data_IF_541470391987
#
_entry.id   IF_541470391987
#
_cell.length_a   1.000
_cell.length_b   1.000
_cell.length_c   1.000
_cell.angle_alpha   90.00
_cell.angle_beta   90.00
_cell.angle_gamma   90.00
#
_symmetry.space_group_name_H-M   'P 1'
#
loop_
_entity.id
_entity.type
_entity.pdbx_description
1 polymer ?
#
# COMPACT_ATOMS: atom_id res chain seq x y z
N UNK A 1 -13.40 8.17 -3.33
CA UNK A 1 -13.12 9.68 -2.85
C UNK A 1 -11.88 10.41 -4.14
N UNK A 2 -12.54 10.92 -4.32
CA UNK A 2 -12.10 11.82 -6.22
C UNK A 2 -11.00 12.89 -5.99
N UNK A 3 -10.03 12.29 -6.60
CA UNK A 3 -8.75 13.69 -6.91
C UNK A 3 -9.68 15.04 -7.05
N UNK A 4 -9.02 16.43 -6.82
CA UNK A 4 -9.48 17.45 -7.01
C UNK A 4 -8.04 18.06 -8.22
N UNK A 5 -8.29 18.03 -9.28
CA UNK A 5 -7.47 18.04 -10.50
C UNK A 5 -7.28 19.67 -10.44
N UNK A 6 -6.32 20.89 -10.48
CA UNK A 6 -6.34 21.90 -10.73
C UNK A 6 -5.87 22.29 -11.66
N UNK A 7 -4.90 21.25 -12.49
CA UNK A 7 -4.20 21.66 -13.68
C UNK A 7 -3.63 20.41 -14.50
N UNK A 8 -3.44 20.61 -15.42
CA UNK A 8 -2.89 19.07 -16.40
C UNK A 8 -2.35 18.28 -15.37
N UNK A 9 -0.99 18.74 -14.64
CA UNK A 9 -0.12 17.69 -13.44
C UNK A 9 -0.27 17.97 -12.42
N UNK A 10 -1.18 19.15 -11.76
CA UNK A 10 -1.16 19.85 -10.87
C UNK A 10 -2.89 19.33 -9.92
N UNK A 11 -2.55 18.79 -8.83
CA UNK A 11 -3.76 18.48 -8.04
C UNK A 11 -3.77 18.95 -6.54
N UNK A 12 -5.29 19.30 -6.11
CA UNK A 12 -5.11 19.96 -4.48
C UNK A 12 -5.12 18.62 -3.81
N UNK A 13 -4.10 18.35 -2.69
CA UNK A 13 -4.00 17.62 -1.77
C UNK A 13 -5.16 17.65 -0.54
N UNK A 14 -5.46 16.59 -0.11
CA UNK A 14 -6.33 16.61 1.34
C UNK A 14 -6.37 15.22 1.62
N UNK A 15 -6.33 15.03 2.74
CA UNK A 15 -6.75 14.01 3.74
C UNK A 15 -8.23 13.49 4.08
N UNK A 16 -8.78 12.21 4.02
CA UNK A 16 -9.92 12.21 4.77
C UNK A 16 -9.67 10.92 6.52
N UNK A 17 -10.11 11.71 7.20
CA UNK A 17 -9.95 11.11 8.52
C UNK A 17 -11.16 10.77 9.39
N UNK A 18 -11.52 10.12 10.91
CA UNK A 18 -12.75 9.88 11.47
C UNK A 18 -12.36 9.97 12.58
N UNK A 19 -12.97 11.09 13.43
CA UNK A 19 -12.76 11.07 14.78
C UNK A 19 -13.60 10.15 15.27
N UNK A 20 -13.12 9.14 15.61
CA UNK A 20 -14.13 8.29 16.77
C UNK A 20 -14.27 8.30 18.41
N UNK A 21 -13.85 9.83 18.75
CA UNK A 21 -14.41 9.79 19.89
C UNK A 21 -15.37 10.78 19.51
N UNK A 22 -15.77 11.66 18.60
CA UNK A 22 -16.66 12.82 18.34
C UNK A 22 -17.88 12.48 18.06
N UNK A 23 -17.47 11.22 17.08
CA UNK A 23 -18.16 10.52 15.95
C UNK A 23 -18.00 11.77 14.71
N UNK A 24 -16.71 12.48 13.79
CA UNK A 24 -17.11 13.39 12.78
C UNK A 24 -16.30 12.61 11.57
N UNK A 25 -16.66 12.85 10.79
CA UNK A 25 -15.83 12.82 9.38
C UNK A 25 -14.62 14.05 9.47
N UNK A 26 -13.65 13.92 9.13
CA UNK A 26 -13.00 15.31 9.17
C UNK A 26 -12.14 15.64 7.73
N UNK A 27 -12.18 16.25 7.39
CA UNK A 27 -11.32 16.33 5.40
C UNK A 27 -10.11 17.44 6.12
N UNK A 28 -9.17 17.55 5.62
CA UNK A 28 -8.11 18.25 5.77
C UNK A 28 -7.63 18.70 4.09
N UNK A 29 -8.20 19.95 3.61
CA UNK A 29 -7.31 20.24 2.86
C UNK A 29 -5.95 21.17 2.71
N UNK A 30 -5.00 20.37 1.74
CA UNK A 30 -3.44 20.64 2.13
C UNK A 30 -3.16 21.84 0.94
N UNK A 31 -1.59 21.44 0.55
CA UNK A 31 -1.44 22.24 -0.85
C UNK A 31 -1.55 21.37 -2.09
N UNK A 32 -1.19 22.05 -3.00
CA UNK A 32 -1.50 21.75 -4.24
C UNK A 32 -0.10 20.77 -4.83
N UNK A 33 -0.20 19.94 -5.08
CA UNK A 33 0.65 18.99 -5.54
C UNK A 33 1.35 18.64 -7.05
N UNK A 34 2.33 18.22 -7.62
CA UNK A 34 2.39 17.97 -8.80
C UNK A 34 1.94 16.26 -8.89
N UNK A 35 2.35 15.79 -10.24
CA UNK A 35 2.44 13.93 -10.16
C UNK A 35 3.20 13.19 -9.60
N UNK A 36 4.61 13.87 -9.26
CA UNK A 36 5.42 13.68 -7.88
C UNK A 36 5.45 13.55 -6.73
N UNK A 37 4.13 14.31 -6.38
CA UNK A 37 3.45 13.71 -5.03
C UNK A 37 4.43 15.35 -4.63
N UNK A 38 4.92 16.39 -4.88
CA UNK A 38 5.82 17.16 -4.17
C UNK A 38 4.91 18.60 -4.25
N UNK A 39 4.86 19.68 -3.08
CA UNK A 39 3.92 20.45 -2.57
C UNK A 39 4.67 21.73 -4.02
N UNK A 40 4.09 22.38 -4.62
CA UNK A 40 4.37 23.70 -5.09
C UNK A 40 3.89 24.95 -4.22
N UNK A 41 5.30 25.74 -3.91
CA UNK A 41 4.98 26.66 -3.26
C UNK A 41 5.21 28.25 -3.84
N UNK A 42 3.52 28.55 -4.24
CA UNK A 42 3.06 29.56 -4.68
C UNK A 42 1.72 30.18 -4.05
N UNK A 43 2.06 31.13 -3.17
CA UNK A 43 2.05 32.04 -2.43
C UNK A 43 -0.15 32.20 -2.68
N UNK A 44 0.01 32.40 -4.16
CA UNK A 44 -0.90 32.89 -4.66
C UNK A 44 -1.94 31.50 -4.84
N UNK A 45 -1.76 30.78 -5.21
CA UNK A 45 -2.08 29.13 -5.38
C UNK A 45 -2.38 28.57 -3.33
N UNK A 46 -2.31 29.21 -3.07
CA UNK A 46 -2.23 28.80 -1.30
C UNK A 46 -4.06 28.59 -1.13
N UNK A 47 -4.05 27.80 -0.35
CA UNK A 47 -5.71 27.70 0.18
C UNK A 47 -5.98 28.74 1.07
N UNK A 48 -7.30 29.18 0.61
CA UNK A 48 -7.87 30.86 1.64
C UNK A 48 -8.42 30.68 2.74
N UNK A 49 -9.19 29.41 2.35
CA UNK A 49 -10.61 28.96 2.95
C UNK A 49 -10.42 27.76 4.44
N UNK A 50 -11.08 28.01 5.13
CA UNK A 50 -10.75 26.88 6.50
C UNK A 50 -10.80 25.53 5.73
N UNK A 51 -8.81 25.23 6.51
CA UNK A 51 -8.75 23.85 5.62
C UNK A 51 -9.05 22.52 6.66
N UNK A 52 -9.96 22.48 7.23
CA UNK A 52 -10.79 21.69 8.02
C UNK A 52 -12.09 21.76 7.94
N UNK A 53 -12.77 20.88 7.40
CA UNK A 53 -13.62 20.27 7.25
C UNK A 53 -14.46 19.17 8.39
N UNK A 54 -15.22 19.76 9.32
CA UNK A 54 -15.80 18.75 9.96
C UNK A 54 -17.11 18.57 9.69
N UNK A 55 -17.71 17.46 9.99
CA UNK A 55 -19.00 16.09 9.64
C UNK A 55 -20.12 15.18 10.89
N UNK A 56 -20.28 15.97 11.95
CA UNK A 56 -21.17 14.85 12.38
C UNK A 56 -21.68 13.67 11.81
N UNK A 57 -21.37 12.47 12.01
CA UNK A 57 -22.08 11.45 12.13
C UNK A 57 -23.46 10.55 13.10
N UNK A 58 -24.22 10.35 12.91
CA UNK A 58 -25.64 9.49 13.41
C UNK A 58 -24.93 8.54 14.11
N UNK A 59 -24.14 7.35 13.75
CA UNK A 59 -23.82 6.72 14.41
C UNK A 59 -22.13 6.29 14.79
N UNK A 60 -21.80 5.93 15.82
CA UNK A 60 -21.05 5.40 16.36
C UNK A 60 -20.05 4.58 15.12
N UNK A 61 -18.91 5.37 14.99
CA UNK A 61 -17.84 4.60 13.46
C UNK A 61 -16.69 4.06 14.31
N UNK A 62 -16.51 2.91 14.12
CA UNK A 62 -14.97 1.94 14.04
C UNK A 62 -14.25 1.82 12.78
N UNK A 63 -13.24 2.80 13.26
CA UNK A 63 -12.06 2.77 12.54
C UNK A 63 -10.96 1.53 12.71
N UNK A 64 -10.69 0.85 11.55
CA UNK A 64 -9.58 -0.45 12.25
C UNK A 64 -8.04 0.11 11.39
N UNK A 65 -8.33 1.27 10.20
CA UNK A 65 -7.36 1.81 10.09
C UNK A 65 -6.58 2.98 11.09
N UNK A 66 -5.25 3.17 11.50
CA UNK A 66 -4.73 4.43 12.33
C UNK A 66 -4.32 5.43 11.40
N UNK A 67 -4.39 5.44 10.07
CA UNK A 67 -4.57 6.79 9.44
C UNK A 67 -5.16 7.20 9.06
N UNK A 68 -5.16 8.54 8.05
CA UNK A 68 -6.23 9.73 7.64
C UNK A 68 -5.68 8.56 5.92
N UNK A 69 -6.56 8.73 5.25
CA UNK A 69 -6.38 8.23 3.69
C UNK A 69 -6.08 9.82 2.94
N UNK A 70 -4.90 10.04 2.66
CA UNK A 70 -4.28 11.00 1.60
C UNK A 70 -4.79 11.09 0.04
N UNK A 71 -4.79 11.72 -0.54
CA UNK A 71 -6.01 12.39 -1.75
C UNK A 71 -4.54 13.17 -2.47
N UNK A 72 -4.20 12.79 -3.39
CA UNK A 72 -3.14 13.73 -3.87
C UNK A 72 -3.31 13.45 -5.81
N UNK A 73 -2.82 12.28 -6.11
CA UNK A 73 -2.40 12.32 -7.49
C UNK A 73 -3.60 11.13 -8.26
N UNK A 74 -4.10 10.36 -7.69
CA UNK A 74 -4.58 9.33 -8.07
C UNK A 74 -5.90 9.33 -7.09
N UNK A 75 -7.31 9.24 -7.70
CA UNK A 75 -8.60 8.71 -6.84
C UNK A 75 -8.04 8.39 -5.74
N UNK A 76 -8.75 8.46 -4.64
CA UNK A 76 -8.27 8.00 -3.18
C UNK A 76 -9.37 6.66 -3.37
N UNK A 77 -9.05 6.22 -1.68
CA UNK A 77 -9.54 4.45 -0.90
C UNK A 77 -10.96 5.03 -1.77
N UNK A 78 -11.87 3.77 -2.28
CA UNK A 78 -13.30 3.43 -1.26
C UNK A 78 -13.46 3.17 -0.07
N UNK A 79 -14.63 3.96 0.55
CA UNK A 79 -14.89 3.35 1.93
C UNK A 79 -16.05 2.56 1.37
N UNK A 80 -15.95 0.94 2.05
CA UNK A 80 -17.54 0.54 2.46
C UNK A 80 -18.11 0.83 4.18
N UNK A 81 -18.91 0.46 4.21
CA UNK A 81 -19.85 0.77 5.64
C UNK A 81 -20.35 -0.05 5.94
N UNK A 82 -20.22 -0.82 7.31
CA UNK A 82 -20.49 -2.59 7.44
C UNK A 82 -21.34 -2.13 8.87
N UNK A 83 -22.44 -2.39 9.18
CA UNK A 83 -23.41 -1.71 10.25
C UNK A 83 -22.85 -3.51 11.29
N UNK A 84 -21.97 -3.13 12.55
CA UNK A 84 -22.06 -4.42 13.97
C UNK A 84 -22.66 -4.18 14.95
N UNK A 85 -24.03 -4.72 14.49
CA UNK A 85 -25.12 -4.67 15.19
C UNK A 85 -25.14 -3.36 16.05
N UNK A 86 -25.52 -3.17 17.22
CA UNK A 86 -25.39 -1.77 17.90
C UNK A 86 -24.12 -1.36 17.72
N UNK A 87 -23.18 -1.97 18.13
CA UNK A 87 -21.70 -1.46 18.36
C UNK A 87 -21.42 -0.05 17.30
N UNK A 88 -22.13 -0.24 16.38
CA UNK A 88 -21.73 1.14 15.27
C UNK A 88 -21.83 0.55 14.11
N UNK A 89 -20.94 1.46 13.20
CA UNK A 89 -20.54 1.29 11.61
C UNK A 89 -18.94 1.19 11.38
N UNK A 90 -18.77 -0.20 11.11
CA UNK A 90 -17.61 -0.64 10.69
C UNK A 90 -16.97 -0.18 9.42
N UNK A 91 -15.77 0.92 9.09
CA UNK A 91 -15.17 1.40 7.41
C UNK A 91 -14.33 0.60 7.23
N UNK A 92 -14.44 -0.05 6.34
CA UNK A 92 -13.85 -1.24 5.20
C UNK A 92 -13.63 0.18 4.35
N UNK A 93 -11.89 -0.40 4.60
CA UNK A 93 -11.06 0.74 4.06
C UNK A 93 -10.76 -0.01 2.18
N UNK A 94 -10.75 -0.23 1.23
CA UNK A 94 -10.80 -0.61 -0.04
C UNK A 94 -12.23 -2.26 0.18
N UNK A 95 -12.95 -2.12 -0.29
CA UNK A 95 -13.93 -3.22 -0.04
C UNK A 95 -13.72 -4.15 -0.61
N UNK A 96 -13.80 -3.73 -2.22
CA UNK A 96 -13.19 -4.73 -3.69
C UNK A 96 -12.04 -5.84 -3.07
N UNK A 97 -11.34 -4.62 -2.84
CA UNK A 97 -9.65 -5.32 -2.36
C UNK A 97 -9.77 -6.12 -1.26
N UNK A 98 -10.43 -6.11 -0.25
CA UNK A 98 -10.90 -6.60 0.70
C UNK A 98 -11.78 -8.29 1.29
N UNK A 99 -12.13 -7.79 0.00
CA UNK A 99 -13.58 -9.37 -0.17
C UNK A 99 -13.42 -9.75 -0.76
N UNK A 100 -12.85 -9.69 -2.27
CA UNK A 100 -13.12 -10.82 -3.10
C UNK A 100 -11.92 -10.78 -3.83
N UNK A 101 -11.17 -9.93 -4.21
CA UNK A 101 -10.34 -10.30 -5.15
C UNK A 101 -9.01 -10.12 -4.63
N UNK A 102 -8.67 -10.33 -3.20
CA UNK A 102 -7.89 -11.21 -2.88
C UNK A 102 -8.04 -12.45 -1.95
N UNK A 103 -8.83 -13.12 -2.68
CA UNK A 103 -9.04 -14.19 -2.67
C UNK A 103 -8.07 -15.77 -3.45
N UNK A 104 -7.91 -16.47 -2.78
CA UNK A 104 -7.23 -17.63 -3.23
C UNK A 104 -8.02 -18.22 -4.53
N UNK A 105 -9.35 -18.75 -3.91
CA UNK A 105 -10.28 -18.96 -4.77
C UNK A 105 -10.46 -18.18 -6.05
N UNK A 106 -10.24 -16.67 -6.30
CA UNK A 106 -10.15 -15.94 -6.90
C UNK A 106 -8.95 -16.33 -8.17
N UNK A 107 -7.55 -16.49 -7.44
CA UNK A 107 -6.50 -17.40 -7.96
C UNK A 107 -6.73 -18.25 -8.43
N UNK A 108 -7.59 -19.98 -8.22
CA UNK A 108 -7.96 -21.02 -9.08
C UNK A 108 -8.78 -20.38 -10.37
N UNK A 109 -9.60 -19.70 -10.09
CA UNK A 109 -10.46 -19.72 -10.95
C UNK A 109 -9.82 -18.46 -12.00
N UNK A 110 -8.60 -17.67 -11.76
CA UNK A 110 -8.19 -17.16 -12.73
C UNK A 110 -7.31 -18.03 -13.79
N UNK A 111 -6.83 -19.01 -13.07
CA UNK A 111 -5.67 -19.94 -13.22
C UNK A 111 -6.40 -20.74 -14.33
N UNK A 112 -8.13 -21.25 -13.63
CA UNK A 112 -8.57 -21.99 -14.76
C UNK A 112 -9.61 -21.45 -16.01
N UNK A 113 -9.44 -20.61 -16.20
CA UNK A 113 -9.82 -19.52 -17.17
C UNK A 113 -8.66 -19.62 -18.28
N UNK A 114 -7.53 -19.32 -17.22
CA UNK A 114 -6.03 -18.85 -18.37
C UNK A 114 -5.91 -20.23 -18.75
N UNK A 115 -6.11 -21.29 -18.41
CA UNK A 115 -6.02 -23.10 -18.59
C UNK A 115 -6.68 -23.60 -19.73
N UNK A 116 -8.25 -22.83 -19.87
CA UNK A 116 -9.20 -22.86 -20.94
C UNK A 116 -8.43 -22.39 -22.14
N UNK A 117 -8.14 -20.81 -22.09
CA UNK A 117 -7.99 -20.07 -22.72
C UNK A 117 -6.75 -20.19 -23.69
N UNK A 118 -5.20 -20.89 -22.89
CA UNK A 118 -4.13 -21.61 -23.42
C UNK A 118 -4.21 -22.83 -24.10
N UNK A 119 -5.04 -23.42 -23.62
CA UNK A 119 -5.45 -24.74 -24.27
C UNK A 119 -6.30 -24.20 -25.83
N UNK A 120 -7.00 -23.56 -25.85
CA UNK A 120 -7.18 -23.34 -27.10
C UNK A 120 -6.21 -22.17 -27.98
N UNK A 121 -5.20 -21.63 -27.74
CA UNK A 121 -4.59 -21.10 -28.60
C UNK A 121 -3.26 -22.43 -28.33
N UNK A 122 -2.84 -22.77 -27.73
CA UNK A 122 -1.73 -24.10 -27.72
C UNK A 122 -2.27 -25.47 -28.70
N UNK A 123 -3.91 -25.29 -28.32
CA UNK A 123 -4.27 -26.87 -29.02
C UNK A 123 -3.88 -28.31 -28.02
N UNK A 124 -3.31 -27.73 -26.66
CA UNK A 124 -2.73 -28.95 -26.12
C UNK A 124 -3.46 -28.38 -24.51
N UNK A 125 -4.00 -29.35 -23.79
CA UNK A 125 -4.53 -28.90 -22.51
C UNK A 125 -3.41 -29.33 -21.59
N UNK A 126 -2.33 -30.08 -22.02
CA UNK A 126 -1.10 -30.10 -21.20
C UNK A 126 -0.67 -28.70 -20.86
N UNK A 127 -0.38 -28.38 -22.12
CA UNK A 127 0.34 -26.79 -22.41
C UNK A 127 -0.61 -26.07 -21.95
N UNK A 128 -1.78 -25.61 -22.14
CA UNK A 128 -2.73 -24.64 -21.36
C UNK A 128 -2.51 -24.87 -19.48
N UNK A 129 -2.61 -26.29 -19.18
CA UNK A 129 -2.60 -26.20 -17.80
C UNK A 129 -1.47 -25.51 -17.08
N UNK A 130 0.07 -25.60 -17.50
CA UNK A 130 1.15 -25.01 -17.20
C UNK A 130 0.78 -23.63 -17.01
N UNK A 131 0.28 -22.89 -18.00
CA UNK A 131 -0.50 -21.94 -18.59
C UNK A 131 -1.38 -20.92 -16.48
N UNK A 132 -1.91 -21.67 -16.94
CA UNK A 132 -3.15 -21.90 -15.47
C UNK A 132 -2.49 -22.01 -14.66
N UNK A 133 -1.62 -23.20 -14.23
CA UNK A 133 -0.93 -23.10 -12.91
C UNK A 133 -0.39 -21.87 -12.66
N UNK A 134 0.84 -21.36 -13.73
CA UNK A 134 1.51 -19.79 -13.46
C UNK A 134 0.57 -18.67 -13.08
N UNK A 135 -0.29 -18.36 -13.45
CA UNK A 135 -1.26 -17.62 -13.38
C UNK A 135 -1.75 -17.69 -11.65
N UNK A 136 -2.35 -18.82 -11.53
CA UNK A 136 -3.29 -19.17 -10.05
C UNK A 136 -1.82 -18.91 -9.13
N UNK A 137 -0.56 -19.79 -9.03
CA UNK A 137 0.37 -19.05 -8.16
C UNK A 137 0.80 -17.94 -8.21
N UNK A 138 1.06 -17.52 -9.42
CA UNK A 138 1.36 -15.95 -9.27
C UNK A 138 0.58 -15.40 -8.47
N UNK A 139 -0.86 -15.13 -8.09
CA UNK A 139 -1.91 -14.69 -8.18
C UNK A 139 -2.17 -14.92 -6.34
N UNK A 140 -1.73 -16.12 -6.04
CA UNK A 140 -1.67 -16.74 -4.45
C UNK A 140 -0.71 -16.62 -3.83
N UNK A 141 0.74 -16.04 -4.67
CA UNK A 141 1.95 -15.70 -3.82
C UNK A 141 2.04 -14.10 -3.87
N UNK A 142 1.17 -13.45 -4.39
CA UNK A 142 0.69 -11.94 -4.36
C UNK A 142 -0.15 -12.00 -3.03
N UNK A 143 -0.80 -13.14 -3.18
CA UNK A 143 -2.08 -12.95 -1.60
C UNK A 143 -1.21 -13.47 -0.29
N UNK A 144 -0.21 -14.43 -0.45
CA UNK A 144 0.74 -14.58 0.39
C UNK A 144 2.08 -13.76 0.81
N UNK A 145 1.81 -12.40 0.33
CA UNK A 145 2.86 -11.55 0.33
C UNK A 145 1.71 -10.49 1.27
N UNK A 146 0.93 -10.07 1.06
CA UNK A 146 0.11 -9.16 1.43
C UNK A 146 -0.97 -9.79 3.22
N UNK A 147 -0.84 -11.10 3.18
CA UNK A 147 -0.80 -11.71 4.43
C UNK A 147 -0.08 -11.42 5.30
N UNK A 148 1.40 -11.42 4.93
CA UNK A 148 2.91 -10.53 6.08
C UNK A 148 2.79 -9.78 6.14
N UNK A 149 1.73 -8.51 5.99
CA UNK A 149 1.14 -7.22 5.87
C UNK A 149 0.15 -7.07 6.50
N UNK A 150 -0.58 -5.37 6.47
CA UNK A 150 -1.88 -5.19 7.37
C UNK A 150 -2.44 -5.41 6.48
N UNK A 151 -2.50 -5.59 5.25
CA UNK A 151 -3.78 -5.36 4.59
C UNK A 151 -4.59 -6.79 4.82
N UNK A 152 -4.06 -8.01 5.27
CA UNK A 152 -4.19 -9.43 5.15
C UNK A 152 -5.45 -9.58 3.59
N UNK A 153 -6.12 -10.85 3.58
CA UNK A 153 -6.84 -11.74 2.49
C UNK A 153 -7.85 -12.17 3.05
N UNK A 154 -9.18 -12.06 1.78
CA UNK A 154 -10.09 -13.05 2.28
C UNK A 154 -9.87 -14.81 1.68
N UNK A 155 -8.91 -15.30 3.10
CA UNK A 155 -9.37 -16.96 2.66
C UNK A 155 -10.16 -17.79 1.99
N UNK A 156 -11.56 -17.56 2.32
CA UNK A 156 -12.35 -18.36 2.11
C UNK A 156 -13.89 -17.90 1.67
N UNK A 157 -13.31 -16.65 0.93
CA UNK A 157 -14.38 -16.18 -0.51
C UNK A 157 -14.57 -17.43 -1.65
N UNK A 158 -15.50 -17.84 -2.01
CA UNK A 158 -16.70 -16.66 -1.46
C UNK A 158 -17.91 -17.14 -0.78
N UNK A 159 -17.54 -18.17 -0.27
CA UNK A 159 -18.49 -18.84 1.28
C UNK A 159 -18.31 -18.32 2.49
N UNK A 160 -17.28 -17.22 3.05
CA UNK A 160 -16.90 -15.98 3.50
C UNK A 160 -16.67 -14.68 3.15
N UNK A 161 -17.65 -13.76 3.65
CA UNK A 161 -17.15 -12.04 3.36
C UNK A 161 -16.25 -11.27 4.26
N UNK A 162 -15.76 -12.14 5.20
CA UNK A 162 -14.97 -11.62 6.62
C UNK A 162 -13.52 -11.96 6.11
N UNK A 163 -12.93 -10.60 6.23
CA UNK A 163 -11.61 -10.54 5.99
C UNK A 163 -10.47 -11.54 7.04
N UNK A 164 -9.44 -12.04 6.60
CA UNK A 164 -8.52 -12.80 7.83
C UNK A 164 -7.13 -11.52 7.86
N UNK A 165 -6.73 -11.05 8.68
CA UNK A 165 -6.19 -10.23 9.16
C UNK A 165 -5.02 -10.70 8.74
N UNK A 166 -3.78 -9.46 7.92
CA UNK A 166 -2.33 -10.26 7.94
C UNK A 166 -1.60 -10.53 9.53
N UNK A 167 -0.18 -10.75 8.97
CA UNK A 167 0.52 -11.18 10.22
C UNK A 167 1.07 -9.85 10.82
N UNK A 168 1.23 -8.88 10.20
CA UNK A 168 1.73 -7.59 10.94
C UNK A 168 3.01 -7.26 10.67
N UNK A 169 3.64 -8.36 9.90
CA UNK A 169 5.09 -8.16 9.70
C UNK A 169 6.20 -6.79 9.16
N UNK A 170 5.74 -6.70 8.03
CA UNK A 170 5.69 -6.05 7.34
C UNK A 170 5.09 -4.74 6.75
N UNK A 171 5.47 -3.20 7.16
CA UNK A 171 4.10 -2.60 6.67
C UNK A 171 4.66 -2.10 4.69
N UNK A 172 3.24 -1.85 4.22
CA UNK A 172 3.88 -1.16 2.76
C UNK A 172 4.40 -0.19 2.52
N UNK A 173 4.41 0.35 3.57
CA UNK A 173 5.01 1.95 3.42
C UNK A 173 6.30 1.74 3.65
N UNK A 174 7.22 0.68 4.09
CA UNK A 174 8.63 0.73 4.43
C UNK A 174 9.26 0.21 3.14
N UNK A 175 10.25 1.53 2.65
CA UNK A 175 10.64 1.02 0.87
C UNK A 175 11.50 -0.28 1.27
N UNK A 176 12.45 -0.53 2.63
CA UNK A 176 13.20 -1.49 2.23
C UNK A 176 12.94 -2.71 2.39
N UNK A 177 11.71 -2.91 2.85
CA UNK A 177 10.51 -4.13 3.08
C UNK A 177 10.61 -4.49 1.39
N UNK A 178 9.63 -3.76 0.73
CA UNK A 178 9.38 -3.52 -0.70
C UNK A 178 10.57 -3.83 -1.42
N UNK A 179 11.67 -2.99 -1.30
CA UNK A 179 13.07 -3.50 -2.64
C UNK A 179 12.97 -4.80 -1.58
N UNK A 180 13.18 -5.31 -0.74
CA UNK A 180 14.14 -6.99 -0.52
C UNK A 180 12.97 -7.35 -1.29
N UNK A 181 11.62 -7.31 -0.87
CA UNK A 181 10.76 -8.61 -1.71
C UNK A 181 11.03 -8.88 -3.32
N UNK A 182 10.72 -7.25 -3.71
CA UNK A 182 10.89 -7.31 -5.15
C UNK A 182 12.64 -8.31 -5.66
N UNK A 183 13.63 -7.46 -4.75
CA UNK A 183 14.73 -7.99 -5.09
C UNK A 183 15.05 -9.52 -5.10
N UNK A 184 13.96 -10.13 -3.70
CA UNK A 184 13.92 -11.65 -3.70
C UNK A 184 13.40 -12.58 -5.10
N UNK A 185 12.25 -11.68 -5.06
CA UNK A 185 12.04 -12.11 -6.47
C UNK A 185 12.52 -12.22 -7.90
N UNK A 186 13.14 -11.51 -8.12
CA UNK A 186 14.02 -11.41 -9.05
C UNK A 186 15.36 -12.31 -9.12
N UNK A 187 15.75 -12.62 -7.39
CA UNK A 187 17.13 -13.60 -7.48
C UNK A 187 16.48 -14.55 -7.69
N UNK A 188 14.92 -15.11 -7.53
CA UNK A 188 14.73 -16.20 -7.25
C UNK A 188 13.94 -16.88 -8.85
N UNK A 189 13.77 -15.80 -9.45
CA UNK A 189 13.21 -16.32 -11.10
C UNK A 189 14.33 -16.00 -11.70
N UNK A 190 15.64 -15.78 -11.54
CA UNK A 190 17.13 -15.69 -12.23
C UNK A 190 17.64 -17.35 -11.93
N UNK A 191 17.86 -17.69 -10.63
CA UNK A 191 17.71 -19.11 -9.94
C UNK A 191 17.43 -20.27 -10.84
N UNK A 192 15.63 -19.85 -11.25
CA UNK A 192 14.70 -20.89 -11.84
C UNK A 192 14.92 -21.05 -12.96
N UNK A 193 15.44 -19.80 -13.76
CA UNK A 193 15.54 -19.70 -15.26
C UNK A 193 16.97 -20.67 -15.85
N UNK A 194 18.13 -20.14 -14.69
CA UNK A 194 19.31 -21.01 -15.09
C UNK A 194 19.17 -22.19 -14.88
N UNK A 195 18.53 -22.54 -14.03
CA UNK A 195 18.53 -23.61 -13.33
C UNK A 195 18.04 -24.86 -13.97
N UNK A 196 16.70 -24.72 -15.40
CA UNK A 196 16.22 -24.94 -15.60
C UNK A 196 16.06 -24.81 -17.31
N UNK A 197 17.32 -24.01 -17.59
CA UNK A 197 17.80 -23.78 -18.90
C UNK A 197 18.79 -24.88 -19.53
N UNK A 198 18.64 -25.26 -20.62
CA UNK A 198 19.27 -26.85 -21.59
C UNK A 198 20.80 -26.06 -21.37
N UNK A 199 20.97 -24.87 -21.27
CA UNK A 199 22.80 -24.23 -20.98
C UNK A 199 22.40 -23.37 -19.91
N UNK A 200 22.42 -23.73 -19.16
CA UNK A 200 22.87 -22.80 -17.66
C UNK A 200 24.18 -21.87 -17.92
N UNK A 201 23.92 -20.49 -17.59
CA UNK A 201 24.85 -19.78 -17.73
C UNK A 201 25.52 -19.70 -16.73
N UNK A 202 25.27 -20.00 -15.50
CA UNK A 202 26.16 -20.26 -14.27
C UNK A 202 25.64 -21.59 -13.51
N UNK A 203 27.22 -22.42 -12.74
CA UNK A 203 27.00 -23.68 -11.98
C UNK A 203 27.40 -22.95 -10.46
N UNK A 204 26.68 -22.33 -10.28
CA UNK A 204 27.17 -21.77 -8.56
C UNK A 204 26.46 -23.00 -7.57
N UNK A 205 26.38 -23.31 -6.31
CA UNK A 205 25.98 -24.34 -5.69
C UNK A 205 24.38 -23.17 -5.00
N UNK A 206 23.47 -23.58 -4.70
CA UNK A 206 22.30 -22.59 -4.00
C UNK A 206 22.31 -22.24 -2.88
N UNK A 207 23.37 -22.76 -1.98
CA UNK A 207 24.09 -21.89 -0.85
C UNK A 207 24.71 -20.32 -1.07
N UNK A 208 25.36 -20.61 -2.23
CA UNK A 208 26.22 -19.57 -2.47
C UNK A 208 25.64 -18.91 -3.53
N UNK A 209 24.51 -18.90 -4.55
CA UNK A 209 23.89 -18.27 -5.37
C UNK A 209 23.37 -17.11 -4.10
N UNK A 210 22.14 -17.99 -3.34
CA UNK A 210 21.89 -17.16 -2.43
C UNK A 210 22.35 -16.47 -1.21
N UNK A 211 23.24 -17.12 -0.99
CA UNK A 211 24.10 -16.15 -0.08
C UNK A 211 24.34 -14.67 -0.89
N UNK A 212 25.14 -14.85 -1.98
CA UNK A 212 25.67 -13.83 -2.52
C UNK A 212 24.74 -12.99 -3.28
N UNK A 213 23.63 -13.35 -3.37
CA UNK A 213 22.69 -12.20 -4.32
C UNK A 213 21.09 -12.12 -3.66
N UNK A 214 21.20 -13.02 -2.28
CA UNK A 214 19.94 -12.47 -1.70
C UNK A 214 20.65 -12.04 -0.44
N UNK A 215 21.19 -12.96 0.54
CA UNK A 215 21.32 -12.89 1.78
C UNK A 215 22.56 -11.32 1.97
N UNK A 216 23.51 -11.35 1.41
CA UNK A 216 25.03 -10.35 1.38
C UNK A 216 24.04 -8.92 0.79
N UNK A 217 23.92 -8.75 -0.14
CA UNK A 217 22.51 -7.03 -0.57
C UNK A 217 21.53 -7.23 -0.16
N UNK A 218 20.95 -7.85 1.43
CA UNK A 218 19.62 -7.75 1.78
C UNK A 218 20.56 -7.28 3.32
N UNK A 219 21.42 -7.93 3.69
CA UNK A 219 21.92 -7.42 4.79
C UNK A 219 22.76 -6.21 4.51
N UNK A 220 23.30 -6.15 3.64
CA UNK A 220 24.43 -4.76 3.02
C UNK A 220 22.97 -3.09 3.66
N UNK A 221 22.04 -3.56 2.62
CA UNK A 221 21.12 -3.03 2.74
C UNK A 221 19.85 -2.34 3.94
N UNK A 222 19.82 -3.51 4.72
CA UNK A 222 19.39 -2.86 5.82
C UNK A 222 20.37 -2.36 7.15
N UNK A 223 21.51 -3.01 6.44
CA UNK A 223 23.19 -1.83 7.62
C UNK A 223 22.83 -0.54 7.48
N UNK A 224 22.84 -0.44 6.10
CA UNK A 224 22.91 1.01 5.21
C UNK A 224 21.64 1.70 6.14
N UNK A 225 20.33 1.09 5.64
CA UNK A 225 19.25 2.16 6.16
C UNK A 225 18.69 1.96 7.41
N UNK A 226 19.42 1.15 8.12
CA UNK A 226 19.58 1.89 9.85
C UNK A 226 20.70 2.91 9.83
N UNK A 227 21.90 2.77 9.33
CA UNK A 227 22.90 4.10 9.63
C UNK A 227 22.24 5.25 9.44
N UNK A 228 21.66 5.10 8.18
CA UNK A 228 21.49 6.45 7.76
C UNK A 228 19.76 6.99 7.67
N UNK A 229 18.66 5.80 7.95
CA UNK A 229 17.80 5.97 8.09
C UNK A 229 17.24 7.13 9.82
N UNK A 230 18.68 6.89 10.46
CA UNK A 230 18.87 7.32 11.61
C UNK A 230 18.82 8.35 11.67
N UNK A 231 19.81 8.87 10.82
CA UNK A 231 20.16 10.32 10.14
C UNK A 231 19.07 10.97 9.73
N UNK A 232 17.98 10.54 9.00
CA UNK A 232 16.68 11.40 8.10
C UNK A 232 16.03 11.74 9.30
N UNK A 233 15.74 10.46 9.94
CA UNK A 233 14.72 11.02 11.14
C UNK A 233 15.25 11.76 12.29
N UNK A 234 16.90 11.82 12.47
CA UNK A 234 17.40 13.07 13.16
C UNK A 234 16.76 14.32 12.75
N UNK A 235 17.31 14.28 11.51
CA UNK A 235 17.03 15.99 10.62
C UNK A 235 15.82 15.95 10.27
N UNK A 236 14.60 15.36 10.06
CA UNK A 236 13.12 15.42 9.73
C UNK A 236 12.50 16.13 11.06
N UNK A 237 13.38 15.08 12.65
CA UNK A 237 12.70 15.68 13.64
C UNK A 237 13.50 17.15 14.42
N UNK A 238 14.09 17.47 13.75
CA UNK A 238 15.11 18.92 13.93
C UNK A 238 14.61 19.63 12.87
N UNK A 239 13.74 19.42 11.71
CA UNK A 239 13.39 20.55 10.86
C UNK A 239 11.81 20.50 11.66
N UNK A 240 11.28 19.54 12.35
CA UNK A 240 9.65 19.64 12.66
C UNK A 240 9.43 20.56 14.37
N UNK A 241 10.61 19.90 15.20
CA UNK A 241 10.89 21.41 16.09
C UNK A 241 10.83 22.37 15.85
N UNK A 242 11.57 22.65 14.13
CA UNK A 242 12.17 24.08 14.34
C UNK A 242 10.78 25.09 13.56
N UNK A 243 10.15 24.10 12.94
CA UNK A 243 8.72 24.85 12.19
C UNK A 243 7.54 24.52 13.42
N UNK A 244 7.64 23.80 14.50
CA UNK A 244 6.78 23.74 16.05
C UNK A 244 7.06 24.92 16.51
N UNK A 245 8.05 25.07 16.61
CA UNK A 245 8.84 26.72 17.23
C UNK A 245 8.32 27.81 16.61
N UNK A 246 8.54 27.84 15.34
CA UNK A 246 8.31 29.06 14.24
C UNK A 246 6.96 29.36 14.77
N UNK A 247 6.20 27.97 14.23
CA UNK A 247 4.69 28.09 14.65
C UNK A 247 4.34 29.09 15.76
N UNK A 248 4.78 28.27 16.90
CA UNK A 248 4.58 28.84 18.07
C UNK A 248 4.75 30.59 18.51
N UNK A 249 5.88 30.72 18.00
CA UNK A 249 6.40 32.25 18.17
C UNK A 249 5.72 32.95 16.53
N UNK A 250 5.19 32.86 15.98
CA UNK A 250 4.12 33.68 15.30
C UNK A 250 2.56 33.65 16.03
N UNK A 251 2.26 32.64 16.76
CA UNK A 251 1.05 32.53 17.25
C UNK A 251 0.82 33.42 18.44
N UNK A 252 2.30 33.70 19.55
CA UNK A 252 2.45 34.30 20.40
C UNK A 252 2.58 35.93 20.33
N UNK A 253 3.04 36.22 18.52
CA UNK A 253 2.94 37.63 18.45
C UNK A 253 1.52 38.00 17.72
N UNK A 254 0.77 37.25 17.10
CA UNK A 254 -0.76 37.37 16.72
C UNK A 254 -1.70 38.17 18.13
N UNK A 255 -1.14 37.52 19.08
CA UNK A 255 -1.95 37.20 20.44
C UNK A 255 -1.58 38.36 21.46
N UNK A 256 -0.77 39.31 20.98
CA UNK A 256 -0.19 39.83 22.03
C UNK A 256 0.17 41.79 20.81
N UNK A 257 -1.32 42.03 19.65
CA UNK A 257 -0.96 43.10 19.27
C UNK A 257 -2.42 43.37 19.28
#
# INVERSE_FOLDING_TARGET
LHTVQMGGDLYRHYEVSYDTVNNEAVVEIGPIVTMSQTPIEVPELEFKGERIGRAKTKCNILQTQSRASRIDIFNGPSFGYLKKGDEGVEIIFLPWHRQWSHSPFMGVAFGLLGWLIMSGVTGSLRSGAIYGLIIALGFISHIAADLTGFMGANLLWPFRKRRTEGFHFLKASNPVANFLMIWASGVLIVWNLNHYAPQPVFDLYWLEYFSLFLILPAALLIVLARKFGEKVKEKASKIRAEEEAAFGEEEFTADTR
#
